data_IF_762017951014
#
_entry.id   IF_762017951014
#
_cell.length_a   1.000
_cell.length_b   1.000
_cell.length_c   1.000
_cell.angle_alpha   90.00
_cell.angle_beta   90.00
_cell.angle_gamma   90.00
#
_symmetry.space_group_name_H-M   'P 1'
#
loop_
_entity.id
_entity.type
_entity.pdbx_description
1 polymer ?
#
# COMPACT_ATOMS: atom_id res chain seq x y z
N UNK A 1 13.31 7.55 13.29
CA UNK A 1 11.93 8.03 13.41
C UNK A 1 11.01 7.96 15.10
N UNK A 2 11.57 8.89 15.69
CA UNK A 2 11.34 8.93 17.00
C UNK A 2 9.42 9.41 16.86
N UNK A 3 8.95 9.81 16.15
CA UNK A 3 7.57 10.63 16.65
C UNK A 3 6.73 9.73 15.30
N UNK A 4 6.92 8.50 14.93
CA UNK A 4 6.30 8.12 13.16
C UNK A 4 5.58 9.19 12.72
N UNK A 5 4.58 8.37 11.89
CA UNK A 5 4.11 9.77 10.62
C UNK A 5 2.28 9.65 10.73
N UNK A 6 2.32 10.72 10.76
CA UNK A 6 0.22 11.42 10.32
C UNK A 6 0.25 10.71 9.35
N UNK A 7 -0.75 9.65 9.04
CA UNK A 7 -1.19 9.08 7.85
C UNK A 7 -2.56 9.77 7.25
N UNK A 8 -2.83 10.79 8.10
CA UNK A 8 -3.97 11.59 7.67
C UNK A 8 -5.59 10.41 7.83
N UNK A 9 -5.21 9.34 8.67
CA UNK A 9 -6.34 8.43 8.67
C UNK A 9 -7.46 8.79 10.13
N UNK A 10 -8.70 9.06 9.45
CA UNK A 10 -9.13 9.91 10.63
C UNK A 10 -10.18 8.77 11.77
N UNK A 11 -10.53 7.66 10.60
CA UNK A 11 -11.68 6.74 11.23
C UNK A 11 -10.79 5.70 11.44
N UNK A 12 -10.26 5.00 12.35
CA UNK A 12 -9.07 3.80 12.62
C UNK A 12 -10.20 2.90 12.66
N UNK A 13 -10.19 1.48 12.20
CA UNK A 13 -10.67 0.08 11.84
C UNK A 13 -10.58 -0.07 13.26
N UNK A 14 -11.45 -0.51 14.13
CA UNK A 14 -11.59 -0.23 15.81
C UNK A 14 -12.20 -2.57 15.69
N UNK A 15 -11.98 -3.49 15.03
CA UNK A 15 -12.03 -4.42 14.97
C UNK A 15 -10.86 -5.27 14.29
N UNK A 16 -10.41 -6.06 14.92
CA UNK A 16 -9.07 -7.24 14.16
C UNK A 16 -9.89 -7.87 12.95
N UNK A 17 -8.86 -8.36 12.02
CA UNK A 17 -9.44 -8.52 10.51
C UNK A 17 -8.27 -9.14 10.16
N UNK A 18 -8.44 -11.06 9.84
CA UNK A 18 -7.79 -11.68 8.86
C UNK A 18 -8.45 -11.61 7.64
N UNK A 19 -7.10 -11.71 6.65
CA UNK A 19 -7.25 -12.61 5.34
C UNK A 19 -7.06 -13.15 4.79
N UNK A 20 -6.73 -14.66 4.07
CA UNK A 20 -6.17 -15.37 3.57
C UNK A 20 -5.11 -14.53 2.46
N UNK A 21 -3.77 -15.19 2.18
CA UNK A 21 -3.09 -15.07 0.98
C UNK A 21 -3.28 -15.56 0.26
N UNK A 22 -3.08 -14.51 -0.94
CA UNK A 22 -3.18 -14.45 -2.56
C UNK A 22 -3.15 -16.17 -3.14
N UNK A 23 -3.66 -16.56 -4.49
CA UNK A 23 -3.64 -17.52 -4.86
C UNK A 23 -1.99 -17.70 -5.10
N UNK A 24 -1.51 -16.92 -5.95
CA UNK A 24 -0.21 -16.54 -6.14
C UNK A 24 0.95 -17.00 -4.97
N UNK A 25 0.76 -16.33 -3.43
CA UNK A 25 1.44 -16.29 -2.64
C UNK A 25 1.41 -18.17 -2.36
N UNK A 26 0.05 -18.49 -1.84
CA UNK A 26 -0.32 -19.70 -1.61
C UNK A 26 0.18 -20.70 -2.14
N UNK A 27 0.59 -20.59 -3.87
CA UNK A 27 1.10 -21.87 -4.60
C UNK A 27 2.60 -21.50 -4.76
N UNK A 28 3.22 -20.25 -3.98
CA UNK A 28 4.99 -20.33 -4.24
C UNK A 28 5.00 -19.85 -2.49
N UNK A 29 5.34 -21.20 -1.47
CA UNK A 29 5.49 -20.72 -0.47
C UNK A 29 6.55 -20.75 0.06
N UNK A 30 7.32 -21.29 -0.63
CA UNK A 30 9.39 -21.05 -0.65
C UNK A 30 9.65 -19.87 -0.91
N UNK A 31 9.21 -18.87 -2.34
CA UNK A 31 9.11 -17.57 -2.57
C UNK A 31 9.22 -16.56 -1.35
N UNK A 32 8.09 -16.83 -1.46
CA UNK A 32 6.96 -15.98 -0.10
C UNK A 32 8.27 -15.79 1.00
N UNK A 33 8.37 -16.94 1.76
CA UNK A 33 9.34 -17.09 2.78
C UNK A 33 10.67 -16.69 2.57
N UNK A 34 12.00 -16.89 1.51
CA UNK A 34 12.79 -16.70 0.99
C UNK A 34 12.79 -14.78 1.01
N UNK A 35 11.45 -14.10 -0.03
CA UNK A 35 11.05 -12.83 0.04
C UNK A 35 11.54 -12.30 1.41
N UNK A 36 10.03 -12.52 2.21
CA UNK A 36 10.25 -12.30 3.66
C UNK A 36 11.30 -12.03 4.56
N UNK A 37 11.95 -13.20 4.36
CA UNK A 37 13.24 -13.24 5.19
C UNK A 37 14.37 -12.42 4.56
N UNK A 38 14.54 -11.95 3.02
CA UNK A 38 15.30 -10.71 2.73
C UNK A 38 15.32 -9.09 3.21
N UNK A 39 13.22 -9.16 3.46
CA UNK A 39 12.86 -7.88 3.88
C UNK A 39 13.39 -8.16 5.55
N UNK A 40 13.31 -9.14 6.41
CA UNK A 40 13.43 -9.08 7.57
C UNK A 40 15.43 -8.70 7.58
N UNK A 41 16.08 -9.33 6.81
CA UNK A 41 17.38 -8.90 6.54
C UNK A 41 17.87 -7.81 6.56
N UNK A 42 17.04 -6.51 6.14
CA UNK A 42 16.86 -5.26 5.67
C UNK A 42 16.39 -4.62 6.42
N UNK A 43 16.18 -4.81 8.14
CA UNK A 43 15.41 -4.14 8.40
C UNK A 43 13.93 -3.91 8.11
N UNK A 44 13.33 -4.22 7.19
CA UNK A 44 12.34 -3.24 6.48
C UNK A 44 11.05 -3.72 7.25
N UNK A 45 10.92 -5.12 7.76
CA UNK A 45 9.81 -5.28 8.58
C UNK A 45 10.29 -6.18 9.93
N UNK A 46 9.60 -6.45 10.55
CA UNK A 46 9.24 -6.33 12.04
C UNK A 46 8.26 -7.68 12.32
N UNK A 47 8.55 -8.71 12.89
CA UNK A 47 8.16 -10.28 13.28
C UNK A 47 8.54 -11.14 12.14
N UNK A 48 8.07 -12.19 11.65
CA UNK A 48 6.87 -12.76 12.38
C UNK A 48 6.92 -13.17 14.05
N UNK A 49 5.51 -12.52 14.05
CA UNK A 49 4.87 -12.54 15.34
C UNK A 49 3.59 -14.08 15.43
N UNK A 50 4.32 -14.72 16.66
CA UNK A 50 3.48 -16.13 16.67
C UNK A 50 1.77 -15.76 17.10
N UNK A 51 1.55 -14.90 17.67
CA UNK A 51 0.43 -14.26 17.61
C UNK A 51 0.12 -12.55 17.64
N UNK A 52 -0.93 -12.09 17.38
CA UNK A 52 -0.95 -10.43 16.98
C UNK A 52 -0.15 -10.02 18.46
N UNK A 53 0.51 -8.94 18.36
CA UNK A 53 0.97 -8.05 19.22
C UNK A 53 0.16 -7.43 19.77
N UNK A 54 -1.31 -6.62 18.81
CA UNK A 54 -2.21 -5.53 19.78
C UNK A 54 -3.60 -6.96 19.67
N UNK A 55 -4.60 -5.98 20.46
CA UNK A 55 -5.84 -6.43 20.52
C UNK A 55 -6.49 -5.95 19.01
N UNK A 56 -5.73 -4.82 18.35
CA UNK A 56 -6.77 -4.54 17.49
C UNK A 56 -5.69 -4.41 15.69
N UNK A 57 -5.76 -5.32 15.04
CA UNK A 57 -4.84 -5.55 14.26
C UNK A 57 -5.38 -5.82 12.36
N UNK A 58 -4.46 -5.73 11.86
CA UNK A 58 -5.06 -6.23 10.85
C UNK A 58 -3.70 -6.97 9.70
N UNK A 59 -4.59 -8.45 9.40
CA UNK A 59 -3.71 -8.90 8.27
C UNK A 59 -4.39 -9.13 7.02
N UNK A 60 -3.56 -8.73 5.86
CA UNK A 60 -3.99 -8.38 4.35
C UNK A 60 -3.39 -9.23 3.83
N UNK A 61 -3.78 -9.63 2.74
CA UNK A 61 -3.35 -10.95 2.21
C UNK A 61 -1.89 -10.31 1.38
N UNK A 62 -0.85 -11.35 1.60
CA UNK A 62 0.18 -10.83 0.76
C UNK A 62 0.17 -11.92 -0.67
N UNK A 63 0.88 -11.37 -1.64
CA UNK A 63 0.67 -12.28 -3.18
C UNK A 63 2.14 -11.92 -3.48
N UNK A 64 2.14 -12.74 -4.56
CA UNK A 64 3.70 -12.85 -5.26
C UNK A 64 3.42 -12.15 -6.77
N UNK A 65 3.96 -11.54 -7.51
CA UNK A 65 3.78 -10.82 -9.10
C UNK A 65 5.62 -10.48 -9.13
N UNK A 66 5.26 -11.24 -10.46
CA UNK A 66 6.86 -11.41 -11.32
C UNK A 66 6.62 -10.50 -12.30
N UNK A 67 8.02 -9.65 -12.21
CA UNK A 67 8.25 -8.34 -13.29
C UNK A 67 8.60 -8.48 -14.40
N UNK A 68 7.51 -8.05 -15.28
CA UNK A 68 7.62 -8.77 -16.97
C UNK A 68 9.32 -8.50 -17.76
N UNK A 69 9.72 -7.83 -17.07
CA UNK A 69 11.27 -7.95 -18.18
C UNK A 69 12.36 -8.57 -17.19
N UNK A 70 12.49 -8.42 -15.86
CA UNK A 70 13.15 -9.09 -15.09
C UNK A 70 13.13 -10.42 -14.88
N UNK A 71 11.96 -11.10 -15.11
CA UNK A 71 11.56 -12.30 -14.23
C UNK A 71 11.79 -12.13 -12.74
N UNK A 72 11.61 -11.24 -11.71
CA UNK A 72 12.05 -11.54 -10.70
C UNK A 72 10.79 -11.34 -10.18
N UNK A 73 10.36 -11.98 -9.28
CA UNK A 73 9.36 -12.33 -8.24
C UNK A 73 9.16 -11.19 -7.06
N UNK A 74 8.32 -10.36 -6.67
CA UNK A 74 8.14 -9.47 -6.01
C UNK A 74 6.79 -9.60 -4.41
N UNK A 75 7.45 -9.56 -3.75
CA UNK A 75 5.96 -9.56 -2.51
C UNK A 75 4.74 -8.32 -2.83
N UNK A 76 3.84 -8.44 -3.25
CA UNK A 76 3.06 -7.56 -2.98
C UNK A 76 1.99 -7.70 -1.77
N UNK A 77 1.43 -6.58 -1.02
CA UNK A 77 0.49 -6.52 -0.29
C UNK A 77 -1.36 -5.99 -0.53
N UNK A 78 -1.96 -6.74 -0.30
CA UNK A 78 -3.37 -6.25 -0.95
C UNK A 78 -4.06 -5.10 0.19
N UNK A 79 -4.31 -4.23 0.07
CA UNK A 79 -4.71 -3.02 0.84
C UNK A 79 -5.91 -2.97 0.63
N UNK A 80 -6.29 -3.10 -0.99
CA UNK A 80 -7.36 -3.28 -1.17
C UNK A 80 -8.71 -3.93 -0.54
N UNK A 81 -8.48 -4.79 0.28
CA UNK A 81 -9.51 -6.26 0.63
C UNK A 81 -9.41 -5.61 2.24
N UNK A 82 -10.92 -5.97 2.80
CA UNK A 82 -11.98 -7.04 1.50
C UNK A 82 -12.97 -5.49 0.55
N UNK A 83 -12.93 -5.85 -0.51
CA UNK A 83 -13.90 -5.16 -1.38
C UNK A 83 -15.63 -5.23 -0.78
N UNK A 84 -15.77 -4.18 -0.86
CA UNK A 84 -17.26 -3.49 -0.45
C UNK A 84 -18.14 -4.23 0.70
N UNK A 85 -16.81 -4.27 1.85
CA UNK A 85 -17.20 -4.55 3.08
C UNK A 85 -17.42 -3.27 4.06
N UNK A 86 -18.82 -3.15 4.69
CA UNK A 86 -19.07 -1.73 5.04
C UNK A 86 -18.66 -1.76 6.55
N UNK A 87 -18.59 -2.84 7.11
CA UNK A 87 -18.39 -2.79 8.74
C UNK A 87 -16.47 -2.97 8.82
N UNK A 88 -15.84 -3.05 7.27
CA UNK A 88 -14.06 -3.26 7.32
C UNK A 88 -13.67 -2.63 6.11
N UNK A 89 -14.18 -1.59 6.33
CA UNK A 89 -13.29 -0.37 4.81
C UNK A 89 -11.56 -1.21 5.02
N UNK A 90 -11.78 -1.24 3.37
CA UNK A 90 -10.66 -1.71 3.08
C UNK A 90 -8.95 -0.34 3.44
N UNK A 91 -8.08 -0.43 3.89
CA UNK A 91 -6.95 0.47 4.13
C UNK A 91 -7.21 1.39 3.14
N UNK A 92 -7.07 1.08 1.73
CA UNK A 92 -6.95 1.97 0.67
C UNK A 92 -7.88 3.07 0.77
N UNK A 93 -9.33 2.48 1.16
CA UNK A 93 -10.91 3.51 1.39
C UNK A 93 -11.11 4.22 2.39
N UNK A 94 -9.49 3.89 3.74
CA UNK A 94 -9.26 5.16 4.36
C UNK A 94 -8.70 6.15 4.31
N UNK A 95 -8.17 6.82 3.05
CA UNK A 95 -7.18 7.39 2.43
C UNK A 95 -8.59 8.09 2.24
N UNK A 96 -8.27 9.52 2.63
CA UNK A 96 -9.38 10.82 2.03
C UNK A 96 -8.81 11.48 1.36
N UNK A 97 -9.54 11.14 -0.35
CA UNK A 97 -9.08 11.36 -1.55
C UNK A 97 -8.96 12.69 -2.09
N UNK A 98 -9.71 13.50 -0.68
CA UNK A 98 -9.58 14.94 -1.28
C UNK A 98 -7.93 15.83 -0.84
N UNK A 99 -7.98 15.23 0.35
CA UNK A 99 -6.61 15.15 0.69
C UNK A 99 -4.90 15.46 -0.14
N UNK A 100 -5.46 14.21 -0.65
CA UNK A 100 -4.23 13.57 -1.94
C UNK A 100 -5.09 13.46 -2.79
N UNK A 101 -5.26 14.46 -4.18
CA UNK A 101 -5.40 14.64 -5.39
C UNK A 101 -4.28 14.98 -5.71
N UNK A 102 -4.28 14.22 -6.93
CA UNK A 102 -3.32 14.21 -8.02
C UNK A 102 -3.77 15.22 -8.98
N UNK A 103 -3.20 16.07 -9.43
CA UNK A 103 -3.39 17.06 -10.67
C UNK A 103 -2.43 17.01 -11.71
N UNK A 104 -2.82 16.22 -13.12
CA UNK A 104 -1.88 16.42 -14.05
C UNK A 104 -1.60 18.39 -14.73
N UNK A 105 -0.28 18.48 -14.80
CA UNK A 105 -0.30 19.27 -15.90
C UNK A 105 -0.87 19.03 -17.14
N UNK A 106 -1.50 19.79 -17.49
CA UNK A 106 -2.45 19.53 -18.72
C UNK A 106 -1.07 20.90 -19.73
N UNK A 107 -1.49 20.19 -21.49
CA UNK A 107 -1.05 21.28 -21.92
C UNK A 107 -1.63 22.73 -22.69
N UNK A 108 -2.43 23.18 -22.17
CA UNK A 108 -3.44 23.93 -21.68
C UNK A 108 -2.73 24.95 -20.35
N UNK A 109 -2.17 24.19 -19.34
CA UNK A 109 -1.38 24.83 -18.11
C UNK A 109 -0.51 25.43 -18.42
N UNK A 110 0.53 24.60 -19.41
CA UNK A 110 2.04 24.85 -20.11
C UNK A 110 1.08 26.39 -21.29
N UNK A 111 0.43 26.03 -22.04
CA UNK A 111 0.07 27.02 -22.71
C UNK A 111 -0.10 29.01 -21.80
N UNK A 112 -1.37 28.48 -21.19
CA UNK A 112 -1.30 29.60 -19.92
C UNK A 112 0.20 30.14 -19.52
N UNK A 113 0.74 29.20 -18.88
CA UNK A 113 2.38 29.61 -18.41
C UNK A 113 3.12 30.69 -19.01
N UNK A 114 2.76 30.02 -20.43
CA UNK A 114 3.74 30.72 -21.23
C UNK A 114 3.45 32.18 -21.82
N UNK A 115 1.68 31.98 -21.84
CA UNK A 115 1.28 33.19 -21.60
C UNK A 115 1.03 34.72 -20.92
N UNK A 116 0.99 33.98 -19.81
CA UNK A 116 1.39 35.18 -18.52
C UNK A 116 2.80 35.34 -17.89
N UNK A 117 4.00 34.78 -18.76
CA UNK A 117 5.62 34.62 -18.27
C UNK A 117 6.77 35.27 -19.31
N UNK A 118 5.54 35.17 -20.38
CA UNK A 118 6.59 35.13 -21.49
C UNK A 118 6.64 36.53 -21.94
N UNK A 119 7.91 36.98 -22.53
CA UNK A 119 7.87 38.09 -23.15
C UNK A 119 7.38 39.09 -24.51
N UNK A 120 6.54 39.62 -24.05
CA UNK A 120 5.95 40.38 -24.44
C UNK A 120 4.32 40.29 -24.20
N UNK A 121 3.82 39.37 -23.06
CA UNK A 121 2.47 39.41 -22.15
C UNK A 121 2.55 40.55 -21.68
#
# INVERSE_FOLDING_TARGET
LREGFDTGISNIPNKPLEWPNLRSARRNPENVTRLVAEELNKGFLIGPYNSPPFINYRINPIGLVESKYSKKKRLIVDLSVPHNDKDHPSINSLIYKYSYSLSYVTVDDAIKSIQQLGKGA
#
